data_IF_194597469374
#
_entry.id   IF_194597469374
#
_cell.length_a   1.000
_cell.length_b   1.000
_cell.length_c   1.000
_cell.angle_alpha   90.00
_cell.angle_beta   90.00
_cell.angle_gamma   90.00
#
_symmetry.space_group_name_H-M   'P 1'
#
loop_
_entity.id
_entity.type
_entity.pdbx_description
1 polymer ?
#
# COMPACT_ATOMS: atom_id res chain seq x y z
N UNK A 1 3.99 -13.69 6.18
CA UNK A 1 3.57 -12.45 5.63
C UNK A 1 2.89 -12.64 5.03
N UNK A 2 1.62 -12.49 4.91
CA UNK A 2 0.40 -12.66 3.57
C UNK A 2 -0.12 -11.50 3.34
N UNK A 3 -0.28 -10.98 2.24
CA UNK A 3 -0.63 -9.84 1.46
C UNK A 3 -1.63 -9.25 1.83
N UNK A 4 -2.40 -10.18 2.52
CA UNK A 4 -4.07 -9.41 2.89
C UNK A 4 -3.74 -8.72 4.00
N UNK A 5 -2.49 -8.72 5.13
CA UNK A 5 -1.49 -8.22 6.36
C UNK A 5 -1.49 -6.82 6.14
N UNK A 6 -1.21 -6.31 4.88
CA UNK A 6 -0.81 -4.72 4.76
C UNK A 6 -2.58 -4.05 3.82
N UNK A 7 -3.37 -4.32 3.39
CA UNK A 7 -4.65 -3.89 2.84
C UNK A 7 -5.35 -3.01 3.67
N UNK A 8 -5.62 -1.75 3.40
CA UNK A 8 -6.28 -0.95 4.62
C UNK A 8 -4.74 -0.25 4.93
N UNK A 9 -3.69 -0.89 5.30
CA UNK A 9 -2.61 -0.18 6.40
C UNK A 9 -1.83 0.87 6.01
N UNK A 10 -1.34 2.04 6.51
CA UNK A 10 -0.67 3.06 6.52
C UNK A 10 0.10 2.52 5.43
N UNK A 11 1.04 3.43 4.32
CA UNK A 11 2.21 2.74 3.53
C UNK A 11 3.41 2.37 3.89
N UNK A 12 3.44 3.89 4.96
CA UNK A 12 4.96 3.68 5.99
C UNK A 12 5.24 2.27 6.47
N UNK A 13 4.02 1.55 7.25
CA UNK A 13 3.85 0.69 7.92
C UNK A 13 3.51 -0.18 7.16
N UNK A 14 3.34 -0.56 6.52
CA UNK A 14 3.29 -1.81 4.81
C UNK A 14 4.88 -1.83 4.70
N UNK A 15 5.47 -0.49 4.35
CA UNK A 15 6.82 -0.89 4.27
C UNK A 15 7.93 -1.33 5.14
N UNK A 16 7.71 -0.99 6.27
CA UNK A 16 8.33 -1.79 7.54
C UNK A 16 7.76 -3.18 7.66
N UNK A 17 6.81 -3.62 7.73
CA UNK A 17 6.54 -4.69 7.83
C UNK A 17 7.18 -5.42 6.73
N UNK A 18 7.20 -5.17 5.15
CA UNK A 18 7.95 -5.43 4.10
C UNK A 18 9.36 -5.87 4.39
N UNK A 19 9.83 -4.72 4.59
CA UNK A 19 11.60 -4.67 4.82
C UNK A 19 11.67 -5.75 5.91
N UNK A 20 10.96 -6.20 7.25
CA UNK A 20 11.21 -6.69 8.59
C UNK A 20 11.43 -8.10 8.04
N UNK A 21 10.64 -8.56 6.59
CA UNK A 21 10.27 -9.66 6.09
C UNK A 21 11.14 -10.23 5.35
N UNK A 22 12.05 -9.50 4.48
CA UNK A 22 12.79 -9.66 3.94
C UNK A 22 12.77 -9.31 1.93
N UNK A 23 11.03 -8.73 2.21
CA UNK A 23 10.31 -8.57 1.03
C UNK A 23 10.80 -7.21 0.23
N UNK A 24 10.94 -7.13 -1.36
CA UNK A 24 11.31 -6.37 -2.26
C UNK A 24 9.98 -5.45 -2.13
N UNK A 25 9.82 -4.15 -2.42
CA UNK A 25 8.03 -3.59 -2.25
C UNK A 25 8.80 -2.35 -3.90
N UNK A 26 7.58 -2.68 -5.09
CA UNK A 26 7.43 -1.21 -5.40
C UNK A 26 5.66 -0.60 -4.78
N UNK A 27 5.79 0.62 -5.65
CA UNK A 27 4.75 1.48 -5.04
C UNK A 27 3.88 1.68 -6.17
N UNK A 28 2.75 2.01 -6.56
CA UNK A 28 2.10 2.69 -7.14
C UNK A 28 1.00 3.36 -6.55
N UNK A 29 1.13 4.60 -7.06
CA UNK A 29 0.03 5.97 -6.70
C UNK A 29 -1.07 5.62 -7.89
N UNK A 30 -1.99 5.91 -6.87
CA UNK A 30 -3.28 5.84 -7.76
C UNK A 30 -4.16 6.77 -6.82
N UNK A 31 -4.81 7.99 -7.89
CA UNK A 31 -5.70 9.30 -7.44
C UNK A 31 -7.26 8.50 -6.68
N UNK A 32 -7.13 9.09 -6.01
CA UNK A 32 -8.79 8.99 -4.95
C UNK A 32 -9.81 9.56 -5.87
N UNK A 33 -10.83 8.61 -6.21
CA UNK A 33 -12.10 8.95 -7.03
C UNK A 33 -12.70 10.67 -7.52
N UNK A 34 -12.19 11.24 -6.41
CA UNK A 34 -12.72 12.54 -6.24
C UNK A 34 -11.56 13.53 -6.51
N UNK A 35 -10.42 13.44 -6.49
CA UNK A 35 -9.11 14.49 -6.75
C UNK A 35 -9.26 14.96 -5.42
N UNK A 36 -9.25 14.32 -4.71
CA UNK A 36 -9.55 15.22 -3.48
C UNK A 36 -8.40 14.31 -2.26
N UNK A 37 -7.03 15.16 -2.41
CA UNK A 37 -5.54 14.59 -1.79
C UNK A 37 -5.40 15.06 -0.46
N UNK A 38 -6.04 15.15 0.53
CA UNK A 38 -5.77 15.40 1.78
C UNK A 38 -5.77 14.54 2.94
N UNK A 39 -5.58 13.34 2.93
CA UNK A 39 -5.32 12.12 3.60
C UNK A 39 -3.97 11.58 3.46
N UNK A 40 -3.87 10.28 4.52
CA UNK A 40 -2.54 9.72 4.34
C UNK A 40 -2.58 8.77 3.29
N UNK A 41 -1.60 8.34 2.73
CA UNK A 41 -0.97 6.64 1.74
C UNK A 41 -1.82 5.82 2.52
N UNK A 42 -2.91 5.26 2.17
CA UNK A 42 -3.63 3.44 2.32
C UNK A 42 -2.74 2.70 1.10
N UNK A 43 -2.66 1.35 1.02
CA UNK A 43 -2.65 0.35 0.58
C UNK A 43 -4.08 -0.10 0.26
N UNK A 44 -4.53 -0.12 -1.03
CA UNK A 44 -5.78 -0.21 -1.63
C UNK A 44 -5.75 -2.22 -2.50
N UNK A 45 -4.17 -2.13 -3.05
CA UNK A 45 -4.18 -3.31 -3.65
C UNK A 45 -3.03 -3.87 -2.98
N UNK A 46 -2.57 -5.21 -2.78
CA UNK A 46 -1.56 -5.57 -2.63
C UNK A 46 -1.00 -7.38 -3.72
N UNK A 47 0.00 -7.28 -5.00
CA UNK A 47 0.28 -8.34 -5.57
C UNK A 47 1.01 -8.37 -5.40
N UNK A 48 1.34 -9.86 -5.02
CA UNK A 48 2.51 -10.68 -4.83
C UNK A 48 3.49 -11.47 -6.24
N UNK A 49 4.07 -10.55 -6.05
CA UNK A 49 5.08 -11.00 -7.54
C UNK A 49 6.41 -12.37 -7.38
N UNK A 50 6.73 -12.61 -8.25
CA UNK A 50 7.98 -13.45 -8.38
C UNK A 50 9.07 -13.13 -7.32
N UNK A 51 9.89 -13.87 -7.07
CA UNK A 51 11.36 -13.52 -6.30
C UNK A 51 11.41 -12.71 -4.91
N UNK A 52 9.77 -13.29 -4.13
CA UNK A 52 9.58 -12.09 -2.96
C UNK A 52 9.34 -10.55 -3.09
N UNK A 53 9.22 -10.23 -4.66
CA UNK A 53 9.04 -8.82 -5.17
C UNK A 53 6.98 -8.80 -4.63
N UNK A 54 6.93 -7.81 -4.18
CA UNK A 54 5.51 -6.88 -3.55
C UNK A 54 5.02 -5.60 -4.87
N UNK A 55 4.00 -5.64 -5.42
CA UNK A 55 3.48 -4.44 -6.02
C UNK A 55 2.21 -3.89 -5.22
N UNK A 56 2.20 -2.88 -4.42
CA UNK A 56 1.56 -2.31 -3.49
C UNK A 56 0.51 -0.77 -4.15
N UNK A 57 -0.41 -0.58 -4.18
CA UNK A 57 -1.32 0.13 -4.85
C UNK A 57 -1.30 1.13 -3.59
N UNK A 58 -1.39 2.32 -3.51
CA UNK A 58 -1.78 3.00 -2.61
C UNK A 58 -2.87 4.08 -3.66
N UNK A 59 -3.62 4.54 -2.32
CA UNK A 59 -4.43 5.92 -2.51
C UNK A 59 -4.35 6.31 -1.19
N UNK A 60 -4.64 7.80 -1.63
CA UNK A 60 -4.54 8.96 -0.28
C UNK A 60 -6.17 8.75 0.02
N UNK A 61 -6.10 8.85 1.11
CA UNK A 61 -7.56 8.89 1.72
C UNK A 61 -7.97 10.06 2.02
N UNK A 62 -9.37 10.56 1.82
CA UNK A 62 -10.46 11.27 1.33
C UNK A 62 -11.27 11.42 3.31
N UNK A 63 -11.00 12.46 3.56
CA UNK A 63 -11.70 13.06 4.91
C UNK A 63 -13.40 13.12 4.46
N UNK A 64 -13.71 12.52 5.23
CA UNK A 64 -15.41 12.57 4.86
C UNK A 64 -16.32 11.15 4.69
N UNK A 65 -15.82 9.81 4.43
CA UNK A 65 -16.15 8.68 4.50
C UNK A 65 -15.59 7.79 5.66
#
# INVERSE_FOLDING_TARGET
MECLELLAGELEQALKTCRASGWSVEVEYTSPPKNELTGQFRVVRCICLAERKLLLTVAREVPGK
#
